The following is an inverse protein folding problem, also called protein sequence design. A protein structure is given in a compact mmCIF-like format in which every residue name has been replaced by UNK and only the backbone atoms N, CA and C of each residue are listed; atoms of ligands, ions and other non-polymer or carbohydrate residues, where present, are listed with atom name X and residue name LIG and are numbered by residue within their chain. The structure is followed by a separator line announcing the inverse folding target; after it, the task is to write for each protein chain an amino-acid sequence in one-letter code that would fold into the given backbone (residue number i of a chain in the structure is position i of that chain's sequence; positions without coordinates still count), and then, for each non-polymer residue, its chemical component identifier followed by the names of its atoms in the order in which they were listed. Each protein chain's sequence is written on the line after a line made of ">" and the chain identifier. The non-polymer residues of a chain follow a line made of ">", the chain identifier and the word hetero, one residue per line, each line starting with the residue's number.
data_IF_776712699778
#
_entry.id   IF_776712699778
#
_cell.length_a   1.000
_cell.length_b   1.000
_cell.length_c   1.000
_cell.angle_alpha   90.00
_cell.angle_beta   90.00
_cell.angle_gamma   90.00
#
_symmetry.space_group_name_H-M   'P 1'
#
loop_
_entity.id
_entity.type
_entity.pdbx_description
1 polymer ?
#
# COMPACT_ATOMS: atom_id res chain seq x y z
N UNK A 1 -8.53 11.55 -8.19
CA UNK A 1 -7.51 12.67 -8.85
C UNK A 1 -6.87 11.77 -9.69
N UNK A 2 -6.17 11.96 -10.88
CA UNK A 2 -5.06 11.45 -11.45
C UNK A 2 -3.78 12.44 -11.52
N UNK A 3 -3.13 12.01 -11.59
CA UNK A 3 -1.56 12.29 -11.26
C UNK A 3 -0.83 11.48 -12.07
N UNK A 4 0.08 12.16 -13.85
CA UNK A 4 1.49 11.09 -14.23
C UNK A 4 2.65 11.67 -13.51
N UNK A 5 3.29 10.72 -13.50
CA UNK A 5 4.42 11.05 -12.54
C UNK A 5 5.67 10.30 -13.41
N UNK A 6 6.65 10.64 -12.96
CA UNK A 6 8.24 9.82 -13.74
C UNK A 6 9.03 9.37 -12.34
N UNK A 7 9.86 8.56 -11.97
CA UNK A 7 10.48 8.59 -11.14
C UNK A 7 11.21 9.77 -10.36
N UNK A 8 11.40 11.33 -10.92
CA UNK A 8 12.27 12.33 -10.18
C UNK A 8 10.24 12.72 -8.70
N UNK A 9 9.38 12.16 -9.24
CA UNK A 9 8.55 13.02 -8.82
C UNK A 9 7.51 12.16 -7.60
N UNK A 10 8.17 11.14 -7.74
CA UNK A 10 7.85 9.62 -6.68
C UNK A 10 7.85 10.23 -5.22
N UNK A 11 8.66 11.31 -4.24
CA UNK A 11 8.57 11.66 -3.46
C UNK A 11 7.29 12.33 -2.95
N UNK A 12 7.47 13.38 -4.10
CA UNK A 12 5.64 14.27 -4.14
C UNK A 12 4.45 13.36 -4.32
N UNK A 13 4.76 12.61 -5.08
CA UNK A 13 3.52 11.78 -4.94
C UNK A 13 2.72 10.73 -4.00
N UNK A 14 3.87 10.51 -3.65
CA UNK A 14 3.54 9.47 -2.34
C UNK A 14 3.54 10.49 -0.92
N UNK A 15 4.07 11.94 -0.97
CA UNK A 15 3.08 12.75 -0.14
C UNK A 15 1.77 13.01 -0.44
N UNK A 16 1.55 13.26 -1.90
CA UNK A 16 0.14 13.49 -2.10
C UNK A 16 -0.58 12.27 -1.20
N UNK A 17 -0.12 11.28 -1.67
CA UNK A 17 -1.59 9.91 -1.28
C UNK A 17 -1.45 9.86 0.44
N UNK A 18 -0.65 10.37 1.09
CA UNK A 18 -0.51 10.27 2.21
C UNK A 18 -1.52 11.50 2.82
N UNK A 19 -1.28 12.49 2.50
CA UNK A 19 -1.91 14.23 2.37
C UNK A 19 -3.44 13.90 2.07
N UNK A 20 -4.04 13.02 1.17
CA UNK A 20 -5.28 13.21 0.71
C UNK A 20 -6.35 11.98 1.62
N UNK A 21 -5.20 10.77 2.20
CA UNK A 21 -5.73 9.84 3.32
C UNK A 21 -7.00 9.83 4.49
N UNK A 22 -7.85 9.73 4.14
CA UNK A 22 -8.89 10.15 4.74
C UNK A 22 -8.67 8.85 6.18
N UNK A 23 -8.39 8.05 5.46
CA UNK A 23 -7.89 6.17 6.24
C UNK A 23 -6.45 5.95 6.07
N UNK A 24 -6.30 5.23 6.93
CA UNK A 24 -4.99 4.77 7.32
C UNK A 24 -5.20 3.45 6.33
N UNK A 25 -6.13 2.68 5.69
CA UNK A 25 -5.67 1.97 5.01
C UNK A 25 -5.82 1.83 3.50
N UNK A 26 -4.59 1.83 2.59
CA UNK A 26 -4.50 2.32 0.96
C UNK A 26 -4.08 0.96 0.60
N UNK A 27 -5.02 0.74 -0.22
CA UNK A 27 -4.45 -0.39 -1.44
C UNK A 27 -3.92 0.28 -2.82
N UNK A 28 -3.80 -0.74 -3.31
CA UNK A 28 -2.77 -0.65 -4.26
C UNK A 28 -2.97 -1.20 -5.95
N UNK A 29 -3.64 -1.07 -6.53
CA UNK A 29 -3.56 -1.67 -8.00
C UNK A 29 -3.03 -1.29 -8.79
N UNK A 30 -2.45 -2.45 -10.15
CA UNK A 30 -1.55 -2.25 -11.16
C UNK A 30 -0.82 -3.69 -11.53
N UNK A 31 -1.03 -3.25 -13.13
CA UNK A 31 0.19 -4.47 -13.17
C UNK A 31 1.40 -4.84 -12.49
N UNK A 32 1.60 -6.14 -12.76
CA UNK A 32 2.77 -6.77 -12.55
C UNK A 32 3.98 -5.54 -13.36
N UNK A 33 5.36 -4.79 -12.10
CA UNK A 33 6.18 -3.72 -12.66
C UNK A 33 5.82 -2.79 -12.66
N UNK A 34 4.23 -2.01 -12.79
CA UNK A 34 3.02 -0.98 -12.37
C UNK A 34 4.32 0.03 -11.57
N UNK A 35 4.96 -0.35 -10.41
CA UNK A 35 5.39 0.40 -8.92
C UNK A 35 5.15 0.33 -8.06
N UNK A 36 4.15 -0.42 -7.64
CA UNK A 36 3.25 -0.22 -5.99
C UNK A 36 4.12 -0.92 -5.51
N UNK A 37 4.97 -1.27 -5.60
CA UNK A 37 6.24 -1.85 -4.12
C UNK A 37 6.72 -0.37 -4.09
N UNK A 38 7.63 -0.13 -5.31
CA UNK A 38 8.37 0.96 -5.23
C UNK A 38 7.77 2.11 -4.34
N UNK A 39 6.13 2.93 -4.86
CA UNK A 39 5.32 3.81 -3.94
C UNK A 39 5.18 3.28 -2.66
N UNK A 40 4.92 2.44 -2.26
CA UNK A 40 4.94 1.54 -0.89
C UNK A 40 6.51 2.26 -0.10
N UNK A 41 7.17 1.51 -0.69
CA UNK A 41 8.55 1.61 0.12
C UNK A 41 9.20 3.48 0.23
N UNK A 42 8.43 4.32 -0.72
CA UNK A 42 8.74 5.84 -0.24
C UNK A 42 7.58 6.46 0.37
N UNK A 43 6.60 5.85 0.78
CA UNK A 43 5.48 6.39 1.41
C UNK A 43 6.27 5.53 3.01
N UNK A 44 6.85 4.51 3.67
CA UNK A 44 7.33 4.03 4.21
C UNK A 44 8.11 5.09 4.95
N UNK A 45 9.17 5.44 4.23
CA UNK A 45 10.09 6.68 4.26
C UNK A 45 9.38 7.62 4.77
N UNK A 46 8.70 8.49 4.21
CA UNK A 46 8.37 9.65 4.68
C UNK A 46 7.52 9.61 5.79
N UNK A 47 7.02 8.47 6.39
CA UNK A 47 6.51 8.30 7.13
C UNK A 47 7.83 8.26 8.84
N UNK A 48 8.64 7.92 8.45
CA UNK A 48 9.88 8.58 9.34
C UNK A 48 10.95 7.22 9.41
N UNK A 49 10.52 5.78 8.85
CA UNK A 49 10.99 4.56 9.16
C UNK A 49 12.30 4.86 7.89
N UNK A 50 13.32 5.18 8.39
CA UNK A 50 14.60 5.09 7.19
C UNK A 50 15.53 3.69 7.57
N UNK A 51 15.10 3.20 7.05
CA UNK A 51 15.80 1.15 7.00
C UNK A 51 15.58 0.44 8.42
N UNK A 52 15.24 -0.75 7.96
CA UNK A 52 15.93 -1.69 8.96
C UNK A 52 14.06 -2.61 8.90
N UNK A 53 14.39 -3.87 8.78
CA UNK A 53 13.00 -5.15 9.21
C UNK A 53 12.03 -4.66 8.76
N UNK A 54 11.30 -6.05 8.27
CA UNK A 54 11.42 -6.85 7.87
C UNK A 54 11.25 -6.84 5.99
N UNK A 55 12.11 -8.07 5.95
CA UNK A 55 12.24 -8.62 4.45
C UNK A 55 11.55 -10.34 5.23
N UNK A 56 10.84 -10.82 4.74
CA UNK A 56 10.79 -11.93 3.76
C UNK A 56 10.39 -12.15 2.83
N UNK A 57 11.06 -12.24 1.69
CA UNK A 57 10.46 -12.41 0.14
C UNK A 57 9.57 -13.23 0.12
N UNK A 58 8.96 -13.81 1.21
CA UNK A 58 8.34 -15.00 1.09
C UNK A 58 6.76 -14.69 2.21
N UNK A 59 6.38 -13.55 2.88
CA UNK A 59 5.57 -13.17 3.82
C UNK A 59 4.64 -12.29 3.36
N UNK A 60 3.06 -13.03 3.51
CA UNK A 60 2.11 -11.98 2.89
C UNK A 60 2.32 -10.30 4.06
N UNK A 61 2.61 -10.29 4.44
CA UNK A 61 2.67 -8.66 5.22
C UNK A 61 4.40 -8.86 6.13
N UNK A 62 5.07 -7.37 5.14
CA UNK A 62 6.16 -6.69 5.94
C UNK A 62 5.49 -6.03 7.28
N UNK A 63 6.05 -5.72 8.33
CA UNK A 63 5.65 -5.13 9.23
C UNK A 63 7.35 -3.73 9.49
N UNK A 64 6.98 -2.27 9.24
CA UNK A 64 7.88 -1.31 9.70
C UNK A 64 7.27 -0.71 10.86
N UNK A 65 8.56 -0.71 11.94
CA UNK A 65 7.79 0.76 12.84
C UNK A 65 9.64 1.85 12.43
N UNK A 66 8.58 2.82 13.30
CA UNK A 66 9.30 4.16 13.52
C UNK A 66 10.26 3.99 15.28
N UNK A 67 11.28 4.73 15.37
CA UNK A 67 11.46 5.25 16.01
C UNK A 67 10.61 5.32 17.20
N UNK A 68 9.14 6.89 16.66
CA UNK A 68 8.60 7.12 17.12
C UNK A 68 7.27 6.49 17.52
N UNK A 69 7.38 5.00 17.63
CA UNK A 69 6.44 4.20 17.61
C UNK A 69 5.11 4.00 16.54
N UNK A 70 5.29 4.48 15.52
CA UNK A 70 4.46 4.00 14.15
C UNK A 70 4.78 2.96 13.52
N UNK A 71 3.71 2.43 13.19
CA UNK A 71 3.73 0.83 12.61
C UNK A 71 3.07 1.15 11.10
N UNK A 72 3.51 0.25 10.48
CA UNK A 72 3.10 0.50 8.72
C UNK A 72 3.16 -1.20 8.60
N UNK A 73 2.16 -1.72 8.23
CA UNK A 73 1.94 -2.94 7.39
C UNK A 73 1.75 -2.83 5.81
N UNK A 74 2.34 -3.84 5.49
CA UNK A 74 2.26 -3.19 4.02
C UNK A 74 2.60 -4.86 3.74
N UNK A 75 1.34 -5.33 2.83
CA UNK A 75 0.33 -6.89 2.64
C UNK A 75 1.21 -6.62 1.03
N UNK A 76 1.26 -7.54 0.60
CA UNK A 76 1.21 -8.93 -0.96
C UNK A 76 0.42 -9.54 -0.71
N UNK A 77 -1.08 -9.43 -1.30
CA UNK A 77 -1.51 -10.37 -1.66
C UNK A 77 -1.17 -11.54 -3.07
N UNK A 78 -0.29 -10.81 -3.63
CA UNK A 78 -0.37 -11.43 -5.37
C UNK A 78 -0.06 -13.37 -5.05
N UNK A 79 0.34 -13.69 -4.17
CA UNK A 79 0.54 -15.48 -4.05
C UNK A 79 -0.50 -16.08 -3.76
N UNK A 80 -1.17 -15.27 -2.64
CA UNK A 80 -2.67 -15.92 -2.26
C UNK A 80 -3.55 -16.30 -3.25
N UNK A 81 -4.16 -18.13 -2.72
CA UNK A 81 -5.04 -18.56 -3.88
C UNK A 81 -6.18 -18.04 -3.24
N UNK A 82 -6.91 -17.90 -1.97
CA UNK A 82 -7.70 -17.34 -1.65
C UNK A 82 -8.08 -16.42 -0.78
N UNK A 83 -9.67 -15.77 -0.20
CA UNK A 83 -8.89 -14.70 1.11
C UNK A 83 -9.16 -15.43 2.48
N UNK A 84 -9.27 -16.43 2.15
CA UNK A 84 -9.25 -17.35 3.92
C UNK A 84 -7.74 -17.23 4.00
N UNK A 85 -6.85 -17.80 2.92
CA UNK A 85 -5.56 -17.34 4.19
C UNK A 85 -4.97 -15.92 4.65
N UNK A 86 -5.73 -14.64 4.07
CA UNK A 86 -5.89 -13.92 4.72
C UNK A 86 -7.06 -13.45 5.96
N UNK A 87 -7.73 -14.27 6.02
CA UNK A 87 -8.75 -14.59 7.02
C UNK A 87 -7.90 -15.50 8.10
N UNK A 88 -7.18 -16.23 7.45
CA UNK A 88 -6.25 -16.90 9.05
C UNK A 88 -5.03 -16.84 9.50
N UNK A 89 -3.98 -15.60 8.37
CA UNK A 89 -3.46 -15.00 9.84
C UNK A 89 -4.25 -13.37 10.28
N UNK A 90 -5.39 -13.39 10.70
CA UNK A 90 -6.12 -12.10 11.37
C UNK A 90 -5.54 -11.35 10.46
N UNK A 91 -5.63 -11.29 9.17
CA UNK A 91 -6.25 -9.62 8.79
C UNK A 91 -7.02 -8.20 9.86
N UNK A 92 -7.76 -8.93 9.88
CA UNK A 92 -8.61 -8.06 11.12
C UNK A 92 -8.01 -7.33 11.76
N UNK A 93 -7.65 -7.82 12.38
CA UNK A 93 -6.78 -7.49 13.33
C UNK A 93 -5.56 -5.86 13.67
N UNK A 94 -4.89 -6.29 11.57
CA UNK A 94 -4.31 -5.52 11.35
C UNK A 94 -4.91 -4.37 10.76
N UNK A 95 -6.46 -4.20 10.31
CA UNK A 95 -7.29 -2.98 9.92
C UNK A 95 -7.78 -2.51 11.31
N UNK A 96 -8.40 -3.00 12.38
CA UNK A 96 -8.60 -2.22 13.44
C UNK A 96 -7.17 -1.88 14.26
N UNK A 97 -6.47 -2.31 14.38
CA UNK A 97 -5.04 -1.51 14.88
C UNK A 97 -4.71 -0.32 15.27
N UNK A 98 -5.29 0.43 14.09
CA UNK A 98 -5.18 1.84 14.00
C UNK A 98 -3.39 2.35 13.35
N UNK A 99 -3.19 0.96 12.87
CA UNK A 99 -1.79 1.40 12.26
C UNK A 99 -1.95 1.89 10.25
N UNK A 100 -1.10 2.15 9.84
CA UNK A 100 -0.89 1.91 8.50
C UNK A 100 -0.85 0.71 7.55
N UNK A 101 -2.07 0.31 6.38
CA UNK A 101 -2.08 -0.84 6.11
C UNK A 101 -2.22 -0.50 4.70
N UNK A 102 -0.54 -1.07 4.05
CA UNK A 102 -0.84 -0.63 2.99
C UNK A 102 -0.63 -1.87 1.70
N UNK A 103 -1.98 -2.28 1.04
CA UNK A 103 -2.33 -3.00 0.57
C UNK A 103 -1.77 -3.51 -0.95
N UNK A 104 -1.01 -4.55 -1.58
CA UNK A 104 -1.40 -4.59 -3.00
C UNK A 104 -1.85 -5.89 -2.98
N UNK A 105 -2.47 -5.79 -4.20
CA UNK A 105 -3.52 -7.22 -4.79
C UNK A 105 -4.61 -7.05 -4.17
N UNK A 106 -5.56 -5.82 -3.66
CA UNK A 106 -6.56 -6.05 -2.58
C UNK A 106 -7.73 -6.65 -3.29
N UNK A 107 -8.13 -6.63 -4.58
CA UNK A 107 -8.94 -7.84 -5.22
C UNK A 107 -8.72 -9.52 -4.69
N UNK A 108 -7.82 -9.59 -4.35
CA UNK A 108 -7.68 -11.26 -3.70
C UNK A 108 -7.87 -11.14 -2.38
N UNK A 109 -8.52 -10.13 -1.94
CA UNK A 109 -9.24 -10.10 -0.21
C UNK A 109 -10.49 -8.80 -0.23
N UNK A 110 -11.33 -8.95 -1.80
CA UNK A 110 -12.09 -7.34 -1.54
C UNK A 110 -13.17 -8.34 -0.54
N UNK A 111 -13.91 -9.10 -0.66
CA UNK A 111 -14.65 -9.20 0.92
C UNK A 111 -14.33 -8.36 2.23
N UNK A 112 -13.06 -9.01 2.92
CA UNK A 112 -12.62 -8.63 3.55
C UNK A 112 -11.72 -6.97 3.79
N UNK A 113 -11.97 -6.55 3.09
CA UNK A 113 -11.29 -5.04 2.77
C UNK A 113 -12.83 -4.13 3.50
N UNK A 114 -12.07 -3.57 4.53
CA UNK A 114 -13.26 -2.27 4.93
C UNK A 114 -13.55 -1.31 4.05
N UNK A 115 -14.95 -0.70 4.84
CA UNK A 115 -15.29 -0.44 4.18
C UNK A 115 -15.25 1.63 3.52
N UNK A 116 -14.18 1.92 4.82
CA UNK A 116 -13.52 3.09 4.79
C UNK A 116 -12.01 2.82 3.79
N UNK A 117 -11.69 3.44 3.14
CA UNK A 117 -10.22 2.90 2.80
C UNK A 117 -10.29 4.18 1.89
N UNK A 118 -9.13 4.12 1.17
CA UNK A 118 -8.45 5.27 0.23
C UNK A 118 -7.61 4.34 -1.39
N UNK A 119 -8.25 4.15 -2.46
CA UNK A 119 -7.42 3.13 -3.27
C UNK A 119 -6.94 4.15 -4.22
N UNK A 120 -5.70 3.55 -5.04
CA UNK A 120 -4.39 3.93 -5.48
C UNK A 120 -4.13 2.90 -6.80
N UNK A 121 -4.91 3.28 -8.18
CA UNK A 121 -4.48 2.80 -9.12
C UNK A 121 -3.71 3.44 -10.16
N UNK A 122 -2.75 2.43 -9.98
CA UNK A 122 -1.35 2.78 -11.27
C UNK A 122 -1.65 2.18 -12.54
N UNK A 123 -1.73 2.79 -13.76
CA UNK A 123 -1.37 2.59 -15.07
C UNK A 123 0.00 2.74 -15.15
N UNK A 124 0.81 2.01 -16.06
CA UNK A 124 1.61 1.98 -17.09
C UNK A 124 1.40 2.88 -18.47
N UNK A 125 1.83 4.24 -18.47
CA UNK A 125 1.95 5.09 -19.44
C UNK A 125 3.10 4.72 -20.43
N UNK A 126 4.25 5.05 -20.01
CA UNK A 126 5.48 4.38 -21.09
C UNK A 126 6.72 3.94 -19.86
N UNK A 127 7.58 3.71 -20.41
CA UNK A 127 9.12 3.17 -19.77
C UNK A 127 9.26 3.91 -18.67
N UNK A 128 8.90 5.09 -18.64
CA UNK A 128 9.41 6.07 -17.57
C UNK A 128 8.21 6.38 -16.74
N UNK A 129 6.91 6.52 -17.66
CA UNK A 129 6.16 7.36 -16.67
C UNK A 129 4.97 6.21 -16.25
N UNK A 130 4.07 6.95 -15.36
CA UNK A 130 2.80 6.32 -14.83
C UNK A 130 1.89 7.07 -14.59
N UNK A 131 0.89 6.64 -14.83
CA UNK A 131 -0.37 7.44 -14.61
C UNK A 131 -1.31 6.81 -12.91
N UNK A 132 -1.88 8.00 -12.06
CA UNK A 132 -1.98 7.34 -10.85
C UNK A 132 -3.56 8.05 -10.69
N UNK A 133 -4.06 7.01 -10.30
CA UNK A 133 -5.55 7.67 -9.96
C UNK A 133 -5.64 7.34 -8.11
N UNK A 134 -6.20 8.01 -7.53
CA UNK A 134 -6.98 8.63 -6.16
C UNK A 134 -8.21 8.20 -6.17
N UNK A 135 -8.78 7.34 -5.49
CA UNK A 135 -10.03 7.62 -5.21
C UNK A 135 -10.55 7.08 -3.80
N UNK A 136 -11.23 8.01 -3.33
CA UNK A 136 -12.13 7.47 -1.53
C UNK A 136 -13.26 6.85 -0.75
N UNK A 137 -13.17 5.81 -0.22
CA UNK A 137 -14.49 4.99 -0.30
C UNK A 137 -14.59 5.49 1.68
N UNK A 138 -16.07 5.94 1.62
CA UNK A 138 -16.15 6.04 3.19
C UNK A 138 -17.84 6.70 2.94
#
# INVERSE_FOLDING_TARGET
>A
MKITYNLSDLTKVAATIIDQSKSKIITFNGAMGAGKTTLIKEIVKILGINEGTSSPTFSLVNQYQSPANLTVYHFDFYRIENETEAMDMGIEEYFDSGAWCLIEWPNKIKNLLPLELQEVNIEIISENERCLEIIHYG
#
